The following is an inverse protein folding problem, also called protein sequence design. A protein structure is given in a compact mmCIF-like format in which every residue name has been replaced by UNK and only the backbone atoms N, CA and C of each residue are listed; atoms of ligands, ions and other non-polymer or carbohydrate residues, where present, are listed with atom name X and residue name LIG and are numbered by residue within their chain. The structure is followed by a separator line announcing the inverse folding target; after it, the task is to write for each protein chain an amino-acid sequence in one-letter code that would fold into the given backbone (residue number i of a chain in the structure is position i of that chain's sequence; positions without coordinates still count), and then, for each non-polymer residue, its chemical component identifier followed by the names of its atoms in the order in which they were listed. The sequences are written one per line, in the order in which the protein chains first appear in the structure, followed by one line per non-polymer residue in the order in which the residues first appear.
data_IF_907328083473
#
_entry.id   IF_907328083473
#
_cell.length_a   1.000
_cell.length_b   1.000
_cell.length_c   1.000
_cell.angle_alpha   90.00
_cell.angle_beta   90.00
_cell.angle_gamma   90.00
#
_symmetry.space_group_name_H-M   'P 1'
#
loop_
_entity.id
_entity.type
_entity.pdbx_description
1 polymer ?
#
# COMPACT_ATOMS: atom_id res chain seq x y z
N UNK A 1 5.21 -36.65 5.03
CA UNK A 1 6.65 -36.38 4.52
C UNK A 1 6.84 -35.13 4.09
N UNK A 2 7.64 -34.00 4.74
CA UNK A 2 7.76 -32.91 4.50
C UNK A 2 9.25 -31.99 4.36
N UNK A 3 9.27 -31.13 3.59
CA UNK A 3 10.47 -30.42 3.86
C UNK A 3 10.56 -29.50 4.49
N UNK A 4 11.28 -28.84 5.43
CA UNK A 4 11.16 -27.09 5.96
C UNK A 4 13.08 -26.91 5.36
N UNK A 5 12.80 -25.83 5.10
CA UNK A 5 14.29 -25.02 4.77
C UNK A 5 14.57 -23.67 5.61
N UNK A 6 15.01 -23.65 6.19
CA UNK A 6 16.09 -22.43 6.74
C UNK A 6 17.09 -21.57 5.70
N UNK A 7 16.55 -20.59 5.46
CA UNK A 7 16.82 -20.11 4.54
C UNK A 7 16.05 -18.25 4.33
N UNK A 8 16.79 -17.07 3.79
CA UNK A 8 16.63 -16.01 3.82
C UNK A 8 15.27 -15.43 2.98
N UNK A 9 15.71 -16.55 1.84
CA UNK A 9 14.31 -16.72 0.75
C UNK A 9 13.94 -18.07 0.30
N UNK A 10 12.61 -18.08 -0.17
CA UNK A 10 11.91 -18.99 -0.22
C UNK A 10 12.31 -20.05 -1.31
N UNK A 11 12.70 -21.74 -0.88
CA UNK A 11 13.35 -22.25 -2.22
C UNK A 11 13.06 -22.50 -3.17
N UNK A 12 11.56 -22.02 -3.60
CA UNK A 12 10.98 -21.92 -4.67
C UNK A 12 10.35 -20.53 -5.17
N UNK A 13 10.75 -19.47 -5.69
CA UNK A 13 10.27 -18.92 -5.96
C UNK A 13 9.31 -18.59 -7.13
N UNK A 14 7.83 -17.67 -6.80
CA UNK A 14 6.82 -17.43 -8.42
C UNK A 14 8.02 -16.66 -9.30
N UNK A 15 7.30 -16.75 -10.41
CA UNK A 15 8.01 -15.64 -11.55
C UNK A 15 6.74 -14.31 -11.16
N UNK A 16 6.01 -14.32 -10.42
CA UNK A 16 5.50 -13.47 -10.39
C UNK A 16 6.28 -12.18 -9.29
N UNK A 17 6.02 -10.91 -9.86
CA UNK A 17 6.58 -9.95 -8.73
C UNK A 17 6.25 -10.09 -7.29
N UNK A 18 6.71 -9.64 -6.48
CA UNK A 18 6.51 -9.75 -5.04
C UNK A 18 6.68 -8.52 -3.56
N UNK A 19 6.56 -8.50 -2.90
CA UNK A 19 6.09 -7.16 -2.14
C UNK A 19 7.47 -7.43 -1.61
N UNK A 20 8.49 -6.24 -1.51
CA UNK A 20 9.89 -6.23 -1.10
C UNK A 20 9.72 -5.40 0.30
N UNK A 21 8.74 -4.41 0.66
CA UNK A 21 8.50 -3.39 1.64
C UNK A 21 6.70 -2.88 2.04
N UNK A 22 6.34 -2.99 3.03
CA UNK A 22 5.04 -2.16 3.36
C UNK A 22 5.60 -1.27 4.10
N UNK A 23 4.95 0.66 4.05
CA UNK A 23 4.98 1.62 4.91
C UNK A 23 3.81 1.98 4.75
N UNK A 24 3.65 2.49 5.71
CA UNK A 24 2.48 3.13 6.21
C UNK A 24 3.23 4.98 6.75
N UNK A 25 1.46 5.87 6.60
CA UNK A 25 2.35 6.78 7.08
C UNK A 25 0.47 8.07 7.36
N UNK A 26 0.78 9.13 7.07
CA UNK A 26 -0.11 10.56 7.05
C UNK A 26 -0.88 10.23 5.57
N UNK A 27 -2.04 9.60 6.08
CA UNK A 27 -2.27 10.10 4.05
C UNK A 27 -3.72 11.83 3.85
N UNK A 28 -4.63 11.28 3.14
CA UNK A 28 -5.23 12.99 3.05
C UNK A 28 -4.39 13.60 2.40
N UNK A 29 -3.45 13.67 1.81
CA UNK A 29 -2.68 14.61 1.20
C UNK A 29 -3.22 15.10 -0.11
N UNK A 30 -4.36 16.37 -0.90
CA UNK A 30 -3.94 16.52 -1.91
C UNK A 30 -2.80 16.41 -2.90
N UNK A 31 -3.24 15.97 -4.17
CA UNK A 31 -1.57 15.82 -5.25
C UNK A 31 -1.06 17.38 -5.11
N UNK A 32 0.33 17.84 -4.50
CA UNK A 32 1.20 18.64 -4.68
C UNK A 32 1.12 19.15 -3.45
N UNK A 33 0.19 18.56 -2.27
CA UNK A 33 0.40 19.26 -1.14
C UNK A 33 1.54 18.38 -0.31
N UNK A 34 2.44 19.26 0.24
CA UNK A 34 3.29 18.78 1.44
C UNK A 34 3.19 18.70 2.91
N UNK A 35 3.39 17.65 3.29
CA UNK A 35 3.38 17.46 4.98
C UNK A 35 4.18 18.76 5.77
N UNK A 36 3.15 19.33 6.65
CA UNK A 36 4.04 20.89 7.06
C UNK A 36 3.41 22.54 6.28
N UNK A 37 3.22 22.06 5.48
CA UNK A 37 2.29 23.27 5.02
C UNK A 37 0.86 23.67 5.12
N UNK A 38 0.34 22.28 4.18
CA UNK A 38 -1.29 22.27 4.27
C UNK A 38 -1.19 20.93 5.20
N UNK A 39 -2.33 20.72 6.16
CA UNK A 39 -2.69 19.75 7.12
C UNK A 39 -3.72 19.22 6.08
N UNK A 40 -4.56 18.06 6.06
CA UNK A 40 -5.94 17.42 5.66
C UNK A 40 -6.61 17.87 6.81
N UNK A 41 -8.26 18.27 5.95
CA UNK A 41 -8.92 18.45 6.94
C UNK A 41 -9.62 17.12 7.68
N UNK A 42 -9.71 16.09 6.76
CA UNK A 42 -9.33 14.09 6.78
C UNK A 42 -8.49 13.56 7.07
N UNK A 43 -8.85 13.07 8.34
CA UNK A 43 -7.61 11.57 8.76
C UNK A 43 -8.09 10.52 7.39
N UNK A 44 -6.64 10.00 7.14
CA UNK A 44 -6.77 8.75 6.41
C UNK A 44 -5.30 8.35 6.86
N UNK A 45 -5.07 6.87 6.55
CA UNK A 45 -3.79 6.04 6.45
C UNK A 45 -3.39 5.93 5.09
N UNK A 46 -1.98 6.32 4.80
CA UNK A 46 -1.47 5.99 3.72
C UNK A 46 -0.58 4.90 3.66
N UNK A 47 -0.88 3.87 2.72
CA UNK A 47 -0.24 2.56 2.68
C UNK A 47 0.67 2.97 1.67
N UNK A 48 1.85 2.40 1.48
CA UNK A 48 2.57 2.20 0.47
C UNK A 48 3.57 0.74 0.18
N UNK A 49 3.23 0.30 -0.79
CA UNK A 49 3.42 -1.11 -1.28
C UNK A 49 4.39 -1.47 -2.18
N UNK A 50 5.91 -1.86 -1.65
CA UNK A 50 7.22 -1.73 -2.72
C UNK A 50 7.01 -2.83 -3.50
N UNK A 51 6.84 -3.05 -4.60
CA UNK A 51 7.01 -4.58 -5.90
C UNK A 51 7.96 -4.75 -6.23
N UNK A 52 8.69 -5.79 -6.03
CA UNK A 52 10.59 -5.98 -7.00
C UNK A 52 9.81 -7.44 -7.98
N UNK A 53 11.07 -7.36 -8.94
CA UNK A 53 10.46 -8.31 -9.37
C UNK A 53 9.65 -9.08 -10.82
N UNK A 54 9.64 -10.08 -11.18
CA UNK A 54 8.87 -11.11 -12.08
C UNK A 54 8.83 -9.59 -13.30
N UNK A 55 7.92 -9.77 -14.41
CA UNK A 55 7.90 -8.82 -15.26
C UNK A 55 7.11 -7.54 -14.89
N UNK A 56 7.38 -6.94 -13.97
CA UNK A 56 6.73 -5.14 -13.89
C UNK A 56 7.41 -4.40 -15.18
N UNK A 57 8.49 -4.47 -15.18
CA UNK A 57 9.10 -3.20 -16.21
C UNK A 57 8.59 -3.65 -17.55
N UNK A 58 8.28 -5.21 -18.13
CA UNK A 58 7.54 -5.36 -19.58
C UNK A 58 6.24 -5.04 -19.58
N UNK A 59 5.30 -5.28 -18.08
CA UNK A 59 4.36 -4.87 -18.35
C UNK A 59 3.97 -3.15 -17.91
N UNK A 60 4.43 -2.64 -17.56
CA UNK A 60 4.63 -1.21 -17.11
C UNK A 60 4.04 -0.19 -18.43
N UNK A 61 5.15 -0.61 -19.46
CA UNK A 61 3.89 -0.12 -20.90
C UNK A 61 2.89 -0.60 -20.85
N UNK A 62 2.67 -1.39 -21.07
CA UNK A 62 1.03 -1.84 -21.18
C UNK A 62 0.18 -1.72 -20.09
N UNK A 63 0.29 -1.58 -19.32
CA UNK A 63 -0.49 -0.55 -17.77
C UNK A 63 -0.42 -2.20 -16.54
N UNK A 64 -0.10 -1.56 -15.95
CA UNK A 64 0.06 -1.94 -14.27
C UNK A 64 -1.01 -1.19 -13.86
N UNK A 65 -2.24 -2.33 -13.21
CA UNK A 65 -3.17 -2.14 -12.61
C UNK A 65 -3.17 -2.69 -11.33
N UNK A 66 -3.07 -1.49 -10.20
CA UNK A 66 -3.41 -2.56 -8.54
C UNK A 66 -4.95 -3.18 -8.02
N UNK A 67 -5.28 -4.17 -7.97
CA UNK A 67 -6.36 -4.41 -7.77
C UNK A 67 -6.96 -4.58 -6.28
N UNK A 68 -7.28 -3.70 -5.61
CA UNK A 68 -7.68 -3.66 -4.20
C UNK A 68 -9.02 -4.18 -3.75
N UNK A 69 -8.59 -4.59 -2.55
CA UNK A 69 -9.89 -4.65 -1.53
C UNK A 69 -10.08 -4.72 -0.54
N UNK A 70 -10.46 -4.26 0.05
CA UNK A 70 -10.73 -3.66 1.61
C UNK A 70 -12.32 -4.36 2.54
N UNK A 71 -12.43 -5.13 3.41
CA UNK A 71 -13.34 -5.12 3.44
C UNK A 71 -14.17 -4.14 4.40
N UNK A 72 -13.19 -2.78 4.87
CA UNK A 72 -14.20 -1.78 5.64
C UNK A 72 -13.27 -0.40 4.90
N UNK A 73 -13.93 0.77 4.55
CA UNK A 73 -13.51 2.03 4.44
C UNK A 73 -13.09 2.14 3.07
N UNK A 74 -12.61 3.24 2.20
CA UNK A 74 -12.71 3.84 0.77
C UNK A 74 -10.82 3.66 0.82
N UNK A 75 -10.25 2.91 -0.49
CA UNK A 75 -9.03 3.38 -0.88
C UNK A 75 -9.39 4.54 -2.21
N UNK A 76 -8.44 5.74 -1.76
CA UNK A 76 -8.35 6.83 -2.95
C UNK A 76 -6.68 7.06 -3.02
N UNK A 77 -7.12 8.40 -4.12
CA UNK A 77 -5.31 8.35 -4.44
C UNK A 77 -4.48 7.41 -4.36
N UNK A 78 -4.64 6.51 -5.22
CA UNK A 78 -3.94 5.59 -5.50
C UNK A 78 -3.34 5.80 -6.88
N UNK A 79 -1.72 5.92 -6.36
CA UNK A 79 -0.42 6.38 -7.31
C UNK A 79 0.39 5.15 -7.49
N UNK A 80 1.05 5.19 -8.80
CA UNK A 80 1.89 4.38 -9.38
C UNK A 80 3.19 4.54 -9.79
N UNK A 81 3.98 4.64 -8.60
CA UNK A 81 5.35 5.31 -8.56
C UNK A 81 6.66 3.67 -9.19
N UNK A 82 7.08 4.25 -10.50
CA UNK A 82 8.64 3.89 -10.10
C UNK A 82 9.55 4.09 -9.37
N UNK A 83 10.24 3.65 -8.85
CA UNK A 83 11.44 4.02 -7.71
C UNK A 83 12.88 3.20 -8.28
N UNK A 84 13.19 4.07 -8.96
CA UNK A 84 15.06 4.00 -9.47
C UNK A 84 15.66 2.99 -8.33
N UNK A 85 15.90 3.52 -6.78
CA UNK A 85 17.14 2.98 -5.88
C UNK A 85 16.38 1.41 -5.66
N UNK A 86 15.46 1.01 -5.82
CA UNK A 86 15.21 -0.46 -5.75
C UNK A 86 14.87 -1.11 -7.02
N UNK A 87 14.44 -0.43 -8.55
CA UNK A 87 14.03 -0.95 -9.33
C UNK A 87 12.59 -1.45 -9.34
N UNK A 88 11.67 -0.93 -9.01
CA UNK A 88 10.64 -1.50 -8.93
C UNK A 88 9.64 -0.44 -9.01
N UNK A 89 8.45 -0.88 -8.66
CA UNK A 89 6.68 -0.12 -8.87
C UNK A 89 6.68 0.19 -6.91
N UNK A 90 6.43 1.25 -6.79
CA UNK A 90 5.35 1.26 -5.40
C UNK A 90 4.21 1.66 -5.93
N UNK A 91 2.97 1.25 -5.70
CA UNK A 91 1.78 1.21 -5.10
C UNK A 91 1.16 2.26 -3.81
N UNK A 92 0.87 3.33 -3.94
CA UNK A 92 0.49 3.88 -2.68
C UNK A 92 -1.04 4.26 -2.79
N UNK A 93 -2.06 4.18 -1.64
CA UNK A 93 -2.99 4.29 -1.76
C UNK A 93 -3.47 5.15 -0.31
N UNK A 94 -4.35 5.68 0.08
CA UNK A 94 -4.76 6.40 1.30
C UNK A 94 -5.94 5.98 1.54
N UNK A 95 -6.25 4.99 2.62
CA UNK A 95 -7.15 4.31 3.55
C UNK A 95 -8.50 5.73 4.25
N UNK A 96 -9.59 5.55 3.56
CA UNK A 96 -10.30 6.61 4.24
C UNK A 96 -11.50 5.61 5.65
N UNK A 97 -11.62 6.14 6.15
CA UNK A 97 -12.46 4.96 7.34
C UNK A 97 -13.92 5.50 6.78
N UNK A 98 -14.85 4.95 6.89
CA UNK A 98 -16.00 5.05 6.18
C UNK A 98 -17.27 4.95 7.22
N UNK A 99 -17.11 4.34 8.69
CA UNK A 99 -17.23 4.37 9.75
C UNK A 99 -16.59 4.42 11.01
N UNK A 100 -17.27 4.61 12.41
CA UNK A 100 -16.20 4.97 13.53
C UNK A 100 -15.90 3.41 13.65
N UNK A 101 -15.77 2.50 13.64
CA UNK A 101 -15.27 0.83 13.91
C UNK A 101 -14.29 1.44 14.14
N UNK A 102 -13.67 0.20 15.15
CA UNK A 102 -12.10 -0.23 15.37
C UNK A 102 -12.06 -1.64 14.83
N UNK A 103 -12.48 -2.40 13.90
CA UNK A 103 -12.77 -3.56 13.69
C UNK A 103 -11.68 -3.58 12.86
N UNK A 104 -10.75 -4.69 13.04
CA UNK A 104 -9.90 -5.03 11.63
C UNK A 104 -10.07 -4.76 10.52
N UNK A 105 -9.60 -4.03 9.63
CA UNK A 105 -9.77 -4.02 8.37
C UNK A 105 -8.87 -4.71 7.56
N UNK A 106 -9.57 -6.16 7.11
CA UNK A 106 -8.61 -7.06 5.99
C UNK A 106 -8.43 -5.88 4.41
N UNK A 107 -7.33 -6.10 4.17
CA UNK A 107 -6.57 -5.56 3.34
C UNK A 107 -6.18 -6.59 1.98
N UNK A 108 -6.19 -6.35 0.87
CA UNK A 108 -5.97 -6.96 -0.49
C UNK A 108 -5.48 -6.93 -1.66
N UNK A 109 -4.79 -6.68 -1.66
CA UNK A 109 -4.01 -5.95 -3.21
C UNK A 109 -3.40 -7.33 -3.72
N UNK A 110 -3.03 -6.76 -5.32
CA UNK A 110 -2.48 -7.40 -6.30
C UNK A 110 -2.33 -6.35 -7.67
N UNK A 111 -0.95 -7.35 -8.33
CA UNK A 111 -1.12 -5.95 -9.36
C UNK A 111 -1.41 -7.01 -10.72
N UNK A 112 -2.07 -6.46 -11.37
CA UNK A 112 -2.95 -6.91 -12.79
C UNK A 112 -1.94 -6.48 -14.00
N UNK A 113 -1.74 -7.01 -15.52
CA UNK A 113 -2.10 -6.19 -16.48
C UNK A 113 -2.37 -6.95 -17.36
N UNK A 114 -3.42 -6.40 -18.32
CA UNK A 114 -4.48 -6.89 -19.35
C UNK A 114 -4.50 -8.39 -18.89
N UNK A 115 -5.86 -8.19 -17.73
CA UNK A 115 -6.25 -9.30 -17.70
C UNK A 115 -5.40 -10.30 -16.31
N UNK A 116 -3.76 -10.79 -16.80
CA UNK A 116 -3.25 -11.00 -16.00
C UNK A 116 -2.50 -10.90 -14.67
N UNK A 117 -2.64 -12.00 -13.79
CA UNK A 117 -1.88 -11.16 -12.26
C UNK A 117 -0.65 -11.35 -12.44
N UNK A 118 0.48 -10.12 -12.14
CA UNK A 118 2.09 -10.07 -12.70
C UNK A 118 2.48 -10.06 -11.29
N UNK A 119 2.43 -10.22 -9.72
CA UNK A 119 2.47 -10.23 -9.09
C UNK A 119 1.99 -11.21 -7.63
N UNK A 120 2.29 -11.28 -6.79
CA UNK A 120 1.45 -11.86 -5.47
C UNK A 120 0.58 -10.87 -4.56
N UNK A 121 -0.23 -11.32 -4.09
CA UNK A 121 -0.97 -10.70 -3.45
C UNK A 121 -0.66 -10.90 -1.93
N UNK A 122 -0.47 -9.48 -1.91
CA UNK A 122 -0.37 -8.61 -0.44
C UNK A 122 -1.68 -8.73 0.19
N UNK A 123 -1.35 -9.36 1.30
CA UNK A 123 -2.34 -9.57 2.51
C UNK A 123 -1.72 -8.68 3.80
N UNK A 124 -3.03 -8.17 4.04
CA UNK A 124 -2.52 -6.93 5.20
C UNK A 124 -3.95 -6.74 6.56
N UNK A 125 -3.66 -6.92 7.55
CA UNK A 125 -4.69 -6.80 8.58
C UNK A 125 -4.23 -5.27 8.90
N UNK A 126 -5.03 -4.36 9.13
CA UNK A 126 -4.88 -3.01 9.67
C UNK A 126 -5.94 -2.73 10.95
N UNK A 127 -5.65 -2.42 11.99
CA UNK A 127 -6.42 -1.86 13.18
C UNK A 127 -6.42 -0.18 13.28
N UNK A 128 -7.23 0.09 12.92
CA UNK A 128 -7.30 1.32 12.73
C UNK A 128 -7.49 2.06 14.68
N UNK A 129 -6.91 3.21 14.71
CA UNK A 129 -7.16 3.61 15.83
C UNK A 129 -8.76 4.11 16.37
N UNK A 130 -9.03 4.48 17.41
CA UNK A 130 -10.00 4.90 17.74
C UNK A 130 -10.71 6.45 17.18
N UNK A 131 -11.92 6.82 16.84
CA UNK A 131 -12.40 7.78 16.09
C UNK A 131 -11.35 9.24 16.49
N UNK A 132 -10.95 9.52 18.08
CA UNK A 132 -10.91 10.63 18.47
C UNK A 132 -9.36 10.67 18.46
N UNK A 133 -8.56 9.81 17.67
CA UNK A 133 -7.17 9.38 17.63
C UNK A 133 -7.11 9.83 16.20
N UNK A 134 -8.71 9.91 15.24
CA UNK A 134 -8.01 10.15 13.53
C UNK A 134 -7.44 11.25 13.63
N UNK A 135 -6.77 11.73 14.17
CA UNK A 135 -6.36 13.31 13.58
C UNK A 135 -4.75 13.61 13.63
N UNK A 136 -4.65 14.17 12.70
CA UNK A 136 -3.17 14.50 12.63
C UNK A 136 -2.53 15.41 13.37
N UNK A 137 -1.29 15.04 13.94
CA UNK A 137 -1.07 16.07 14.92
C UNK A 137 0.15 17.34 14.34
N UNK A 138 -0.26 18.44 14.24
CA UNK A 138 0.23 19.17 13.91
C UNK A 138 1.36 20.12 14.61
N UNK A 139 2.44 19.70 14.35
CA UNK A 139 3.63 19.88 15.27
C UNK A 139 4.12 21.41 15.04
N UNK A 140 4.01 21.52 14.48
CA UNK A 140 3.63 23.33 14.61
C UNK A 140 3.18 24.23 15.55
N UNK A 141 2.26 23.87 16.22
CA UNK A 141 1.51 24.20 17.16
C UNK A 141 1.63 23.68 18.58
N UNK A 142 2.37 22.85 18.73
CA UNK A 142 3.36 21.80 19.72
C UNK A 142 4.21 23.30 20.24
N UNK A 143 3.91 23.67 21.39
CA UNK A 143 5.10 24.33 21.79
C UNK A 143 5.53 23.99 23.20
#
# INVERSE_FOLDING_TARGET
NYRLYWSAQPPVQSPLARVMATRTGMGGFPEGWAPGEHYPDKWARRFAIDFVGGDLKAAAPKGIEPVITLSSGEAKQIEILYVEPFDGYRIQFDWYPTSDSTAPVDMRMFLRCQGEAISETWLYQYFPPAPDKRRYVDDRIMR
#
